data_IF_541651281767
#
_entry.id   IF_541651281767
#
_cell.length_a   1.000
_cell.length_b   1.000
_cell.length_c   1.000
_cell.angle_alpha   90.00
_cell.angle_beta   90.00
_cell.angle_gamma   90.00
#
_symmetry.space_group_name_H-M   'P 1'
#
loop_
_entity.id
_entity.type
_entity.pdbx_description
1 polymer ?
#
# COMPACT_ATOMS: atom_id res chain seq x y z
N UNK A 1 -41.79 18.64 -32.20
CA UNK A 1 -41.29 18.09 -33.59
C UNK A 1 -41.05 16.77 -32.64
N UNK A 2 -41.65 15.38 -32.49
CA UNK A 2 -41.17 14.02 -32.10
C UNK A 2 -40.26 13.12 -32.75
N UNK A 3 -39.25 13.05 -32.23
CA UNK A 3 -38.58 11.80 -32.99
C UNK A 3 -38.50 10.44 -31.97
N UNK A 4 -39.17 9.26 -32.66
CA UNK A 4 -39.12 8.15 -31.76
C UNK A 4 -37.75 7.13 -32.15
N UNK A 5 -37.48 6.51 -31.13
CA UNK A 5 -36.71 5.25 -30.20
C UNK A 5 -36.65 4.27 -31.38
N UNK A 6 -35.23 4.24 -31.80
CA UNK A 6 -35.26 2.85 -32.28
C UNK A 6 -34.18 1.64 -31.54
N UNK A 7 -35.19 0.94 -31.14
CA UNK A 7 -34.79 -0.66 -30.42
C UNK A 7 -33.92 -1.15 -30.95
N UNK A 8 -32.49 -1.86 -31.00
CA UNK A 8 -32.01 -2.35 -31.38
C UNK A 8 -31.38 -3.96 -30.31
N UNK A 9 -31.34 -5.00 -31.05
CA UNK A 9 -31.82 -6.08 -30.64
C UNK A 9 -30.15 -6.88 -30.41
N UNK A 10 -30.06 -7.74 -29.27
CA UNK A 10 -28.93 -8.59 -28.82
C UNK A 10 -29.12 -9.99 -29.69
N UNK A 11 -27.75 -10.59 -30.41
CA UNK A 11 -27.71 -11.52 -30.24
C UNK A 11 -27.16 -12.15 -29.28
N UNK A 12 -28.22 -13.34 -28.59
CA UNK A 12 -27.29 -14.72 -27.78
C UNK A 12 -26.71 -15.29 -28.57
N UNK A 13 -25.70 -15.74 -28.13
CA UNK A 13 -24.66 -16.93 -29.10
C UNK A 13 -23.56 -17.49 -27.72
N UNK A 14 -24.32 -18.47 -26.82
CA UNK A 14 -24.20 -19.45 -26.24
C UNK A 14 -23.48 -21.03 -26.83
N UNK A 15 -21.94 -20.96 -26.29
CA UNK A 15 -21.64 -21.93 -26.99
C UNK A 15 -19.97 -22.54 -25.66
N UNK A 16 -20.97 -23.73 -25.13
CA UNK A 16 -20.09 -24.23 -23.79
C UNK A 16 -19.45 -25.34 -24.33
N UNK A 17 -17.99 -25.29 -23.88
CA UNK A 17 -17.17 -26.47 -24.09
C UNK A 17 -17.18 -27.33 -23.15
N UNK A 18 -17.64 -27.91 -22.77
CA UNK A 18 -17.36 -29.09 -21.35
C UNK A 18 -16.19 -29.87 -21.88
N UNK A 19 -15.21 -29.42 -21.12
CA UNK A 19 -13.70 -31.12 -21.29
C UNK A 19 -13.84 -31.03 -19.97
N UNK A 20 -14.50 -32.56 -20.35
CA UNK A 20 -14.32 -34.01 -18.98
C UNK A 20 -13.03 -34.35 -19.43
N UNK A 21 -12.09 -34.02 -18.15
CA UNK A 21 -10.79 -34.48 -18.30
C UNK A 21 -10.94 -35.57 -17.03
N UNK A 22 -10.46 -37.16 -17.61
CA UNK A 22 -10.07 -37.73 -16.62
C UNK A 22 -9.44 -38.39 -15.49
N UNK A 23 -9.67 -37.96 -14.05
CA UNK A 23 -9.16 -37.70 -12.62
C UNK A 23 -8.14 -39.04 -12.96
N UNK A 24 -6.85 -39.12 -13.19
CA UNK A 24 -5.97 -39.52 -12.69
C UNK A 24 -5.75 -39.36 -11.33
N UNK A 25 -6.08 -40.58 -10.06
CA UNK A 25 -6.10 -40.30 -8.53
C UNK A 25 -4.20 -40.22 -8.45
N UNK A 26 -3.57 -39.59 -8.35
CA UNK A 26 -2.45 -39.32 -7.58
C UNK A 26 -2.19 -39.07 -6.75
N UNK A 27 -1.88 -39.72 -5.53
CA UNK A 27 -2.19 -39.72 -4.42
C UNK A 27 -0.87 -39.14 -3.88
N UNK A 28 -0.78 -37.53 -3.64
CA UNK A 28 0.37 -36.62 -3.49
C UNK A 28 0.60 -36.76 -2.07
N UNK A 29 1.39 -37.17 -1.74
CA UNK A 29 2.76 -37.63 -0.44
C UNK A 29 2.62 -36.35 0.39
N UNK A 30 1.61 -36.61 1.79
CA UNK A 30 1.44 -35.48 2.61
C UNK A 30 2.79 -34.42 2.77
N UNK A 31 2.75 -33.74 2.06
CA UNK A 31 4.26 -32.62 2.71
C UNK A 31 3.93 -32.06 4.08
N UNK A 32 4.40 -32.83 5.09
CA UNK A 32 4.73 -32.16 5.99
C UNK A 32 4.92 -31.15 6.12
N UNK A 33 3.90 -30.32 6.73
CA UNK A 33 3.94 -28.66 7.21
C UNK A 33 5.22 -27.97 7.76
N UNK A 34 6.64 -27.27 7.26
CA UNK A 34 7.01 -26.40 6.91
C UNK A 34 6.26 -25.12 7.01
N UNK A 35 4.92 -25.08 8.18
CA UNK A 35 4.73 -23.40 8.62
C UNK A 35 5.68 -22.51 7.97
N UNK A 36 5.69 -21.82 7.22
CA UNK A 36 6.50 -20.47 6.81
C UNK A 36 5.66 -20.00 7.36
N UNK A 37 5.96 -19.12 8.22
CA UNK A 37 5.46 -18.31 9.06
C UNK A 37 5.61 -17.09 8.13
N UNK A 38 4.45 -16.80 7.79
CA UNK A 38 3.83 -16.04 6.69
C UNK A 38 4.35 -14.56 7.12
N UNK A 39 5.50 -13.54 7.45
CA UNK A 39 5.54 -11.96 7.27
C UNK A 39 4.48 -11.40 7.16
N UNK A 40 3.95 -10.79 7.97
CA UNK A 40 3.32 -9.75 7.38
C UNK A 40 3.58 -8.97 5.88
N UNK A 41 3.11 -8.41 5.32
CA UNK A 41 3.67 -7.51 4.32
C UNK A 41 3.96 -6.39 5.08
N UNK A 42 5.20 -5.57 4.45
CA UNK A 42 5.53 -4.04 4.86
C UNK A 42 4.83 -3.18 3.95
N UNK A 43 4.09 -3.24 3.14
CA UNK A 43 3.44 -2.13 2.04
C UNK A 43 2.59 -2.95 1.41
N UNK A 44 1.64 -1.93 0.57
CA UNK A 44 0.62 -1.97 0.42
C UNK A 44 0.66 -0.90 -1.02
N UNK A 45 0.63 -1.26 -2.24
CA UNK A 45 0.48 -0.33 -3.15
C UNK A 45 -0.77 -0.11 -4.18
N UNK A 46 -1.21 0.65 -4.50
CA UNK A 46 -2.45 0.99 -5.27
C UNK A 46 -2.67 2.21 -6.32
N UNK A 47 -3.41 1.61 -7.40
CA UNK A 47 -3.42 2.10 -8.59
C UNK A 47 -4.37 3.58 -8.30
N UNK A 48 -3.83 4.72 -9.20
CA UNK A 48 -5.11 5.81 -8.70
C UNK A 48 -5.32 6.33 -10.32
N UNK A 49 -6.92 5.76 -10.35
CA UNK A 49 -7.36 5.90 -11.62
C UNK A 49 -8.11 7.67 -11.86
N UNK A 50 -8.31 7.43 -13.31
CA UNK A 50 -8.54 9.07 -13.79
C UNK A 50 -7.09 9.89 -14.27
N UNK A 51 -6.16 9.73 -13.52
CA UNK A 51 -5.06 10.41 -13.90
C UNK A 51 -4.42 10.05 -15.84
N UNK A 52 -5.53 9.78 -16.08
CA UNK A 52 -4.74 8.79 -17.65
C UNK A 52 -5.17 10.41 -18.70
N UNK A 53 -6.07 10.58 -18.23
CA UNK A 53 -6.55 11.92 -19.23
C UNK A 53 -6.58 13.29 -18.97
N UNK A 54 -5.83 14.00 -19.49
CA UNK A 54 -5.65 15.27 -19.01
C UNK A 54 -5.82 16.56 -19.87
N UNK A 55 -6.89 16.96 -19.37
CA UNK A 55 -6.82 18.30 -20.44
C UNK A 55 -6.57 20.09 -19.56
N UNK A 56 -6.23 20.69 -20.34
CA UNK A 56 -6.01 22.14 -19.75
C UNK A 56 -7.60 22.81 -19.28
N UNK A 57 -7.95 22.11 -19.76
CA UNK A 57 -9.82 22.57 -19.52
C UNK A 57 -10.32 22.33 -18.11
N UNK A 58 -9.90 21.25 -17.77
CA UNK A 58 -10.42 20.44 -16.92
C UNK A 58 -9.69 20.49 -15.12
N UNK A 59 -10.27 20.95 -14.25
CA UNK A 59 -9.54 20.71 -12.54
C UNK A 59 -9.51 19.74 -12.45
N UNK A 60 -8.08 19.04 -12.00
CA UNK A 60 -7.89 17.97 -11.41
C UNK A 60 -7.48 17.98 -9.48
N UNK A 61 -8.75 16.85 -8.67
CA UNK A 61 -8.33 17.29 -7.36
C UNK A 61 -8.08 15.57 -7.05
N UNK A 62 -6.69 15.36 -6.40
CA UNK A 62 -6.57 13.89 -5.40
C UNK A 62 -6.95 14.16 -3.87
N UNK A 63 -7.22 13.05 -3.83
CA UNK A 63 -7.24 13.04 -1.91
C UNK A 63 -7.47 11.92 -1.48
N UNK A 64 -6.32 11.54 -0.87
CA UNK A 64 -6.05 10.33 0.07
C UNK A 64 -6.40 9.96 1.59
N UNK A 65 -7.16 9.18 1.79
CA UNK A 65 -6.77 9.45 3.38
C UNK A 65 -6.51 7.72 3.58
N UNK A 66 -5.92 7.66 4.88
CA UNK A 66 -5.18 6.27 5.45
C UNK A 66 -5.29 6.59 7.13
N UNK A 67 -6.38 5.55 7.02
CA UNK A 67 -6.50 5.26 9.04
C UNK A 67 -5.96 4.43 9.54
N UNK A 68 -5.34 4.30 10.93
CA UNK A 68 -5.04 2.93 11.49
C UNK A 68 -6.44 2.71 12.20
N UNK A 69 -6.63 1.11 11.60
CA UNK A 69 -7.66 0.83 12.75
C UNK A 69 -7.21 -0.19 13.90
N UNK A 70 -5.71 -0.21 14.30
CA UNK A 70 -4.96 -0.77 14.89
C UNK A 70 -5.33 -0.15 16.41
N UNK A 71 -4.55 -0.53 17.16
CA UNK A 71 -4.46 -0.23 18.55
C UNK A 71 -3.29 0.09 19.09
N UNK A 72 -2.23 0.32 18.34
CA UNK A 72 -0.95 1.27 18.79
C UNK A 72 -0.63 1.94 17.32
N UNK A 73 0.11 3.03 18.03
CA UNK A 73 0.87 3.79 16.64
C UNK A 73 1.82 3.36 16.27
N UNK A 74 1.81 3.22 14.53
CA UNK A 74 2.60 3.19 13.72
C UNK A 74 3.14 4.31 12.95
N UNK A 75 4.30 4.16 12.57
CA UNK A 75 5.00 5.17 11.33
C UNK A 75 4.86 4.45 10.44
N UNK A 76 3.86 5.60 9.33
CA UNK A 76 3.86 5.25 8.13
C UNK A 76 4.58 6.16 6.76
N UNK A 77 5.03 6.09 6.10
CA UNK A 77 5.33 6.71 4.81
C UNK A 77 4.47 6.36 3.47
N UNK A 78 3.91 7.20 3.32
CA UNK A 78 2.65 7.72 1.94
C UNK A 78 3.86 8.00 0.79
N UNK A 79 4.06 6.81 -0.56
CA UNK A 79 4.62 7.08 -1.45
C UNK A 79 3.78 7.39 -2.90
N UNK A 80 3.81 8.20 -3.61
CA UNK A 80 3.36 8.85 -4.78
C UNK A 80 4.06 8.43 -5.54
N UNK A 81 3.87 8.24 -7.00
CA UNK A 81 4.54 8.29 -8.08
C UNK A 81 4.19 8.59 -9.34
N UNK A 82 4.55 9.22 -10.21
CA UNK A 82 4.40 9.77 -11.36
C UNK A 82 4.58 8.87 -12.85
N UNK A 83 3.37 8.95 -13.75
CA UNK A 83 3.39 7.89 -14.84
C UNK A 83 4.73 7.13 -15.05
N UNK A 84 6.13 8.22 -14.98
CA UNK A 84 7.17 7.74 -15.10
C UNK A 84 7.70 7.28 -14.14
N UNK A 85 6.96 6.63 -13.26
CA UNK A 85 7.72 5.64 -11.53
C UNK A 85 8.69 6.64 -10.93
N UNK A 86 8.91 7.96 -11.59
CA UNK A 86 9.53 8.75 -10.32
C UNK A 86 8.46 9.15 -9.07
N UNK A 87 9.10 9.54 -8.23
CA UNK A 87 8.43 9.96 -6.82
C UNK A 87 8.12 11.25 -7.05
N UNK A 88 6.91 11.58 -6.56
CA UNK A 88 6.14 12.15 -6.00
C UNK A 88 6.38 12.86 -4.84
N UNK A 89 7.05 14.15 -4.59
CA UNK A 89 7.00 14.67 -3.16
C UNK A 89 6.69 15.92 -3.06
N UNK A 90 6.30 16.36 -3.81
CA UNK A 90 4.99 18.03 -3.22
C UNK A 90 4.20 17.43 -2.12
N UNK A 91 3.95 18.42 -1.07
CA UNK A 91 2.96 18.92 -0.45
C UNK A 91 2.10 19.40 -0.44
N UNK A 92 1.08 18.75 0.00
CA UNK A 92 -0.66 18.62 0.39
C UNK A 92 -0.76 20.31 -0.20
N UNK A 93 -2.20 20.09 -0.58
CA UNK A 93 -2.33 21.82 -0.28
C UNK A 93 -3.49 21.94 1.12
N UNK A 94 -4.01 22.65 1.51
CA UNK A 94 -5.38 22.88 1.80
C UNK A 94 -6.67 23.50 1.16
N UNK A 95 -7.31 22.97 1.11
CA UNK A 95 -8.83 23.20 0.02
C UNK A 95 -9.92 22.76 0.76
N UNK A 96 -11.13 23.46 1.05
CA UNK A 96 -12.26 23.60 1.75
C UNK A 96 -12.04 22.50 2.74
N UNK A 97 -11.30 23.03 4.16
CA UNK A 97 -11.21 22.23 5.20
C UNK A 97 -10.65 20.67 5.46
N UNK A 98 -10.17 20.72 3.86
CA UNK A 98 -9.34 19.51 4.45
C UNK A 98 -7.95 19.77 4.11
N UNK A 99 -7.33 19.53 5.34
CA UNK A 99 -5.82 19.47 5.41
C UNK A 99 -5.15 18.49 5.00
N UNK A 100 -3.83 18.61 4.44
CA UNK A 100 -2.87 17.75 4.64
C UNK A 100 -2.13 17.40 5.58
N UNK A 101 -2.15 15.89 6.90
CA UNK A 101 -1.43 15.54 7.75
C UNK A 101 -0.38 14.97 7.31
N UNK A 102 -0.38 14.10 6.28
CA UNK A 102 0.69 13.55 5.42
C UNK A 102 1.63 13.92 4.29
N UNK A 103 2.87 13.88 4.22
CA UNK A 103 3.88 14.47 3.73
C UNK A 103 4.24 13.35 2.64
N UNK A 104 4.30 13.55 1.20
CA UNK A 104 4.65 11.92 1.21
C UNK A 104 6.26 12.14 0.49
N UNK A 105 6.37 11.04 0.78
CA UNK A 105 7.98 10.28 1.22
C UNK A 105 8.64 10.58 2.44
N UNK A 106 7.15 11.13 3.37
CA UNK A 106 8.34 11.52 4.34
C UNK A 106 7.64 10.68 5.86
N UNK A 107 8.06 10.09 6.59
CA UNK A 107 7.77 9.04 7.59
C UNK A 107 6.47 10.19 8.46
N UNK A 108 5.30 9.61 8.90
CA UNK A 108 4.16 10.28 9.75
C UNK A 108 3.91 9.26 10.63
N UNK A 109 3.86 9.29 11.65
CA UNK A 109 3.39 8.47 13.17
C UNK A 109 1.87 8.97 12.87
N UNK A 110 1.35 7.78 12.76
CA UNK A 110 -0.12 7.48 12.75
C UNK A 110 -1.05 6.78 13.86
N UNK A 111 -1.47 7.51 15.04
CA UNK A 111 -1.74 7.15 16.00
C UNK A 111 -2.75 6.05 15.90
N UNK A 112 -3.14 4.67 16.92
CA UNK A 112 -4.03 4.09 17.43
C UNK A 112 -5.80 4.89 16.74
N UNK A 113 -6.23 4.06 15.83
CA UNK A 113 -7.84 4.92 15.49
C UNK A 113 -7.74 6.35 15.22
N UNK A 114 -6.71 6.98 14.57
CA UNK A 114 -6.61 8.11 13.59
C UNK A 114 -6.18 7.79 12.51
N UNK A 115 -6.67 9.21 11.67
CA UNK A 115 -6.77 9.48 10.29
C UNK A 115 -5.98 10.20 9.77
N UNK A 116 -4.88 10.10 8.72
CA UNK A 116 -3.90 10.80 7.92
C UNK A 116 -4.60 11.38 6.89
N UNK A 117 -4.58 12.15 6.07
CA UNK A 117 -4.96 12.99 5.06
C UNK A 117 -3.58 13.35 4.18
N UNK A 118 -3.92 13.53 3.16
CA UNK A 118 -3.25 14.02 1.73
C UNK A 118 -3.62 14.33 1.14
N UNK A 119 -4.11 15.98 0.95
CA UNK A 119 -5.29 16.52 -0.51
C UNK A 119 -3.80 17.49 -1.64
N UNK A 120 -3.87 16.93 -2.75
CA UNK A 120 -3.63 18.13 -3.76
C UNK A 120 -4.56 18.61 -4.69
N UNK A 121 -4.74 19.89 -5.29
CA UNK A 121 -5.07 20.03 -6.37
C UNK A 121 -4.04 20.78 -7.36
N UNK A 122 -4.66 19.78 -8.41
CA UNK A 122 -3.49 19.83 -9.72
C UNK A 122 -3.62 20.52 -10.35
N UNK A 123 -4.89 21.32 -10.50
CA UNK A 123 -5.57 22.74 -11.20
C UNK A 123 -5.93 22.35 -12.54
N UNK A 124 -5.89 22.91 -13.31
CA UNK A 124 -5.96 22.76 -15.18
C UNK A 124 -4.72 23.09 -16.06
N UNK A 125 -3.88 23.27 -14.93
CA UNK A 125 -2.24 23.87 -15.82
C UNK A 125 -1.18 22.94 -15.74
N UNK A 126 -1.93 21.86 -15.05
CA UNK A 126 -0.32 20.51 -14.77
C UNK A 126 -0.86 19.68 -15.63
N UNK A 127 0.34 19.16 -16.55
CA UNK A 127 0.43 18.08 -17.69
C UNK A 127 0.09 17.03 -16.59
N UNK A 128 -0.08 15.87 -17.39
CA UNK A 128 -0.41 14.31 -16.84
C UNK A 128 1.00 13.74 -16.54
N UNK A 129 1.90 14.28 -17.46
CA UNK A 129 3.49 13.97 -16.42
C UNK A 129 3.56 14.10 -15.12
N UNK A 130 2.91 15.41 -14.35
CA UNK A 130 3.21 15.93 -13.24
C UNK A 130 2.02 15.24 -11.96
N UNK A 131 1.39 14.73 -12.55
CA UNK A 131 0.28 13.90 -11.96
C UNK A 131 0.71 12.72 -11.39
N UNK A 132 0.46 12.18 -9.96
CA UNK A 132 -0.06 10.58 -9.44
C UNK A 132 -0.35 9.67 -9.87
N UNK A 133 0.25 8.74 -10.67
CA UNK A 133 -0.71 7.54 -11.39
C UNK A 133 -0.64 6.35 -10.28
N UNK A 134 0.28 6.45 -9.33
CA UNK A 134 0.50 5.05 -8.43
C UNK A 134 0.81 5.68 -7.04
N UNK A 135 0.64 4.90 -5.85
CA UNK A 135 0.52 5.22 -4.81
C UNK A 135 0.69 4.04 -3.97
N UNK A 136 1.83 3.76 -3.12
CA UNK A 136 2.03 3.20 -1.77
C UNK A 136 1.98 3.49 -0.37
N UNK A 137 1.60 3.14 0.46
CA UNK A 137 2.10 2.87 1.47
C UNK A 137 3.09 1.76 2.59
N UNK A 138 3.89 1.94 3.33
CA UNK A 138 4.71 1.16 3.70
C UNK A 138 4.64 1.65 5.23
N UNK A 139 4.80 0.62 6.03
CA UNK A 139 4.83 0.53 7.77
C UNK A 139 6.48 0.38 7.85
N UNK A 140 7.21 1.54 8.59
CA UNK A 140 8.42 1.94 9.16
C UNK A 140 8.55 1.27 10.02
N UNK A 141 7.53 1.13 10.97
CA UNK A 141 7.94 0.77 12.30
C UNK A 141 6.25 0.31 13.11
N UNK A 142 6.28 -0.57 13.70
CA UNK A 142 5.27 -0.80 14.99
C UNK A 142 3.67 -1.75 14.06
N UNK A 143 3.18 -2.29 14.28
CA UNK A 143 1.87 -3.03 13.82
C UNK A 143 1.02 -1.90 13.20
N UNK A 144 0.39 -2.03 11.92
CA UNK A 144 -0.44 -1.81 11.56
C UNK A 144 -1.63 -1.81 11.20
N UNK A 145 -3.13 -1.60 11.18
CA UNK A 145 -3.87 -2.11 10.65
C UNK A 145 -4.33 -1.38 9.96
N UNK A 146 -4.34 -0.79 8.70
CA UNK A 146 -4.69 0.28 7.88
C UNK A 146 -5.93 -0.03 6.78
N UNK A 147 -6.57 1.03 6.99
CA UNK A 147 -8.02 1.12 5.69
C UNK A 147 -7.25 2.70 5.08
N UNK A 148 -7.73 2.08 4.15
CA UNK A 148 -7.19 3.60 2.67
C UNK A 148 -8.51 3.85 1.91
N UNK A 149 -8.51 4.85 1.77
CA UNK A 149 -9.56 5.56 1.12
C UNK A 149 -9.49 6.65 0.23
N UNK A 150 -9.60 6.85 -1.30
CA UNK A 150 -9.54 8.40 -1.81
C UNK A 150 -10.54 8.38 -2.70
N UNK A 151 -10.06 9.57 -3.84
CA UNK A 151 -10.72 9.55 -4.85
C UNK A 151 -9.90 10.78 -5.72
N UNK A 152 -9.97 10.93 -7.33
CA UNK A 152 -9.62 11.93 -7.59
C UNK A 152 -11.06 12.36 -8.32
N UNK A 153 -10.86 13.60 -8.31
CA UNK A 153 -11.74 14.69 -9.29
C UNK A 153 -12.19 15.48 -10.60
N UNK A 154 -12.60 15.31 -10.96
CA UNK A 154 -12.12 15.95 -12.37
C UNK A 154 -13.71 16.62 -12.44
N UNK A 155 -13.48 17.38 -12.66
CA UNK A 155 -14.66 19.14 -13.34
C UNK A 155 -15.70 18.56 -11.88
N UNK A 156 -15.66 17.87 -10.75
CA UNK A 156 -16.50 18.04 -9.81
C UNK A 156 -16.87 16.57 -9.76
N UNK A 157 -16.61 15.46 -10.96
CA UNK A 157 -17.26 14.71 -11.11
C UNK A 157 -15.89 13.36 -10.16
N UNK A 158 -16.45 12.45 -9.28
CA UNK A 158 -15.45 12.08 -8.39
C UNK A 158 -15.44 10.66 -9.08
N UNK A 159 -13.87 9.92 -8.92
CA UNK A 159 -13.66 8.33 -9.01
C UNK A 159 -12.84 7.88 -7.83
N UNK A 160 -13.28 6.92 -7.28
CA UNK A 160 -13.12 6.10 -5.79
C UNK A 160 -11.40 5.69 -6.32
N UNK A 161 -10.32 5.80 -5.26
CA UNK A 161 -9.27 5.05 -5.69
C UNK A 161 -9.72 3.66 -4.69
N UNK A 162 -9.19 2.63 -5.28
CA UNK A 162 -9.77 1.06 -4.90
C UNK A 162 -8.41 0.51 -3.91
N UNK A 163 -8.20 0.91 -2.96
CA UNK A 163 -6.96 0.18 -2.45
C UNK A 163 -7.66 -0.82 -1.72
N UNK A 164 -6.52 -2.03 -1.66
CA UNK A 164 -6.85 -3.37 -1.34
C UNK A 164 -8.65 -3.48 -1.33
N UNK A 165 -9.50 -3.18 -2.38
CA UNK A 165 -10.83 -3.52 -2.34
C UNK A 165 -11.72 -2.96 -1.23
N UNK A 166 -11.15 -2.13 -0.35
CA UNK A 166 -11.38 -1.09 1.04
C UNK A 166 -11.73 -1.98 1.86
N UNK A 167 -10.69 -3.11 2.23
CA UNK A 167 -10.64 -4.66 3.09
C UNK A 167 -9.51 -3.86 3.94
N UNK A 168 -9.43 -3.83 5.39
CA UNK A 168 -8.31 -3.90 6.25
C UNK A 168 -7.32 -4.95 5.81
N UNK A 169 -5.91 -4.23 6.26
CA UNK A 169 -4.44 -5.00 5.58
C UNK A 169 -3.61 -4.78 6.93
N UNK A 170 -3.36 -5.61 7.75
CA UNK A 170 -2.37 -6.01 8.59
C UNK A 170 -1.05 -5.82 8.28
N UNK A 171 -0.12 -5.05 8.31
CA UNK A 171 1.06 -4.94 7.84
C UNK A 171 2.28 -4.84 9.45
N UNK A 172 3.37 -5.74 8.83
CA UNK A 172 4.19 -5.13 10.38
C UNK A 172 5.24 -4.48 9.87
N UNK A 173 6.38 -3.74 10.51
CA UNK A 173 7.82 -3.44 10.32
C UNK A 173 8.46 -4.70 10.09
N UNK A 174 9.75 -4.39 9.42
CA UNK A 174 10.78 -5.45 9.61
C UNK A 174 11.02 -6.07 11.01
N UNK A 175 11.16 -7.11 10.85
CA UNK A 175 11.67 -7.80 12.06
C UNK A 175 13.05 -7.84 12.19
N UNK A 176 13.68 -6.79 13.11
CA UNK A 176 15.31 -6.52 13.51
C UNK A 176 15.67 -7.98 12.86
N UNK A 177 16.75 -8.23 12.24
CA UNK A 177 17.85 -9.26 12.59
C UNK A 177 18.38 -9.44 13.70
N UNK A 178 17.78 -11.07 14.43
CA UNK A 178 18.99 -11.58 15.39
C UNK A 178 20.11 -10.86 15.71
N UNK A 179 20.31 -10.00 16.80
CA UNK A 179 21.75 -9.32 16.77
C UNK A 179 22.79 -10.85 17.62
N UNK A 180 23.24 -10.97 16.80
CA UNK A 180 24.29 -12.31 17.12
C UNK A 180 24.89 -11.89 17.74
N UNK A 181 24.82 -12.08 19.16
CA UNK A 181 25.23 -11.45 20.62
C UNK A 181 26.53 -12.36 20.15
N UNK A 182 28.03 -11.00 20.33
CA UNK A 182 29.11 -12.28 20.36
C UNK A 182 29.27 -12.52 21.55
N UNK A 183 29.74 -14.03 20.71
CA UNK A 183 29.93 -15.33 21.99
C UNK A 183 31.44 -14.75 22.57
N UNK A 184 30.74 -15.20 23.52
CA UNK A 184 31.96 -14.74 25.19
C UNK A 184 33.35 -15.21 24.43
N UNK A 185 33.89 -14.40 24.50
CA UNK A 185 35.86 -14.75 24.41
C UNK A 185 36.01 -15.86 25.93
N UNK A 186 36.02 -17.06 25.44
CA UNK A 186 36.32 -17.81 26.82
C UNK A 186 37.68 -17.19 27.21
N UNK A 187 37.92 -16.90 28.66
CA UNK A 187 39.06 -16.48 29.01
C UNK A 187 40.03 -17.71 29.12
N UNK A 188 41.15 -17.94 28.57
CA UNK A 188 42.37 -18.84 29.14
C UNK A 188 42.78 -18.94 30.53
N UNK A 189 41.94 -20.27 30.88
CA UNK A 189 42.17 -20.54 32.33
C UNK A 189 43.91 -21.36 32.09
N UNK A 190 44.81 -20.90 33.03
CA UNK A 190 46.06 -21.58 33.61
C UNK A 190 46.94 -20.61 33.58
N UNK A 191 47.76 -20.20 34.60
CA UNK A 191 49.12 -20.42 35.41
C UNK A 191 49.09 -21.03 36.85
N UNK A 192 48.99 -21.78 37.34
CA UNK A 192 48.90 -21.95 38.84
C UNK A 192 50.67 -21.81 39.05
N UNK A 193 50.85 -21.27 39.81
CA UNK A 193 52.32 -21.25 40.37
C UNK A 193 52.54 -21.30 41.60
N UNK A 194 52.52 -22.76 42.10
CA UNK A 194 52.64 -22.91 43.28
C UNK A 194 54.42 -23.05 42.98
N UNK A 195 54.83 -22.55 44.23
CA UNK A 195 55.94 -23.32 45.38
C UNK A 195 57.24 -22.43 45.88
N UNK A 196 57.78 -22.62 46.96
CA UNK A 196 56.94 -21.73 49.13
C UNK A 196 57.78 -21.38 49.10
N UNK A 197 57.39 -21.24 50.67
CA UNK A 197 58.53 -20.14 51.73
C UNK A 197 59.38 -21.28 51.93
N UNK A 198 60.57 -21.57 52.89
CA UNK A 198 60.96 -19.97 53.93
C UNK A 198 61.99 -19.24 53.09
#
# INVERSE_FOLDING_TARGET
MTNPIKKMILPTIALSLMFIVPAGAVESPAAAGLSREQTAPQAMAFQIPANSYCSAEESHDFSLQVANAGEAEADITLYLYNQDGTEFTSEGSSYRDIGSTIVPSKPAALKAHATGLYHINFGNHKTCAERVYLGKVVVNSGEASLLAQGWVSINGQKEAITVNENKRFELAAPSKPPVEEPAAASAPAGASTAVPAP
#
